data_IF_271932984683
#
_entry.id   IF_271932984683
#
_cell.length_a   1.000
_cell.length_b   1.000
_cell.length_c   1.000
_cell.angle_alpha   90.00
_cell.angle_beta   90.00
_cell.angle_gamma   90.00
#
_symmetry.space_group_name_H-M   'P 1'
#
loop_
_entity.id
_entity.type
_entity.pdbx_description
1 polymer ?
#
# COMPACT_ATOMS: atom_id res chain seq x y z
N UNK A 1 66.99 -6.64 -30.63
CA UNK A 1 65.65 -6.96 -29.91
C UNK A 1 65.43 -5.79 -29.47
N UNK A 2 64.30 -5.89 -29.78
CA UNK A 2 63.32 -4.98 -28.94
C UNK A 2 62.44 -5.40 -27.65
N UNK A 3 62.57 -4.81 -26.43
CA UNK A 3 61.46 -5.35 -25.59
C UNK A 3 60.45 -4.42 -25.55
N UNK A 4 59.36 -4.99 -25.75
CA UNK A 4 58.18 -4.26 -25.07
C UNK A 4 57.82 -3.96 -23.91
N UNK A 5 57.27 -2.52 -23.80
CA UNK A 5 57.13 -2.24 -22.32
C UNK A 5 55.53 -2.59 -22.57
N UNK A 6 54.96 -3.69 -21.68
CA UNK A 6 53.69 -4.18 -21.46
C UNK A 6 53.40 -3.40 -20.50
N UNK A 7 52.17 -2.36 -20.46
CA UNK A 7 51.41 -1.49 -19.78
C UNK A 7 50.30 -2.32 -19.03
N UNK A 8 50.63 -2.71 -17.58
CA UNK A 8 49.72 -3.34 -16.98
C UNK A 8 48.66 -2.38 -16.66
N UNK A 9 47.67 -2.58 -17.17
CA UNK A 9 46.22 -2.21 -16.62
C UNK A 9 45.37 -2.66 -15.67
N UNK A 10 44.83 -2.11 -14.50
CA UNK A 10 44.60 -2.14 -13.31
C UNK A 10 43.11 -3.06 -13.80
N UNK A 11 42.66 -4.97 -13.35
CA UNK A 11 41.88 -5.05 -13.79
C UNK A 11 40.30 -4.05 -12.71
N UNK A 12 39.33 -3.56 -13.49
CA UNK A 12 38.76 -2.89 -12.86
C UNK A 12 37.30 -4.00 -13.04
N UNK A 13 36.92 -4.98 -11.94
CA UNK A 13 36.66 -5.28 -11.59
C UNK A 13 34.65 -5.19 -11.80
N UNK A 14 34.00 -5.05 -13.09
CA UNK A 14 33.16 -4.92 -13.81
C UNK A 14 31.58 -5.06 -12.86
N UNK A 15 31.45 -4.57 -11.50
CA UNK A 15 29.78 -5.10 -11.09
C UNK A 15 29.04 -4.82 -11.78
N UNK A 16 28.40 -5.50 -12.56
CA UNK A 16 27.18 -4.93 -13.36
C UNK A 16 25.89 -4.35 -12.11
N UNK A 17 25.67 -2.82 -12.54
CA UNK A 17 24.83 -2.15 -12.93
C UNK A 17 23.35 -3.02 -12.67
N UNK A 18 23.06 -2.94 -11.56
CA UNK A 18 21.53 -3.03 -10.84
C UNK A 18 21.22 -2.42 -10.19
N UNK A 19 21.37 -1.51 -10.27
CA UNK A 19 21.23 -0.12 -8.95
C UNK A 19 20.09 1.19 -10.03
N UNK A 20 19.99 0.69 -11.36
CA UNK A 20 18.94 1.30 -11.79
C UNK A 20 17.27 0.97 -11.46
N UNK A 21 16.51 0.92 -10.34
CA UNK A 21 15.39 0.61 -10.05
C UNK A 21 14.47 1.98 -9.35
N UNK A 22 15.14 3.43 -9.80
CA UNK A 22 14.51 4.56 -8.72
C UNK A 22 13.71 5.06 -10.19
N UNK A 23 12.18 4.67 -10.69
CA UNK A 23 11.17 5.10 -11.53
C UNK A 23 11.47 6.98 -10.94
N UNK A 24 11.91 7.84 -12.07
CA UNK A 24 11.65 8.77 -12.58
C UNK A 24 10.41 9.61 -12.31
N UNK A 25 9.46 9.49 -11.30
CA UNK A 25 8.09 10.35 -11.25
C UNK A 25 8.20 12.09 -10.72
N UNK A 26 9.17 12.52 -10.33
CA UNK A 26 8.76 13.79 -9.98
C UNK A 26 9.55 14.65 -10.89
N UNK A 27 9.63 14.56 -12.09
CA UNK A 27 10.21 15.89 -12.62
C UNK A 27 9.22 15.97 -14.03
N UNK A 28 8.36 16.83 -13.52
CA UNK A 28 7.47 17.83 -14.28
C UNK A 28 6.56 18.66 -13.09
N UNK A 29 7.28 20.10 -13.37
CA UNK A 29 6.46 20.73 -12.78
C UNK A 29 7.03 21.86 -13.89
N UNK A 30 5.75 22.41 -14.26
CA UNK A 30 6.20 23.96 -15.56
C UNK A 30 6.10 25.11 -14.77
N UNK A 31 6.98 26.11 -14.97
CA UNK A 31 6.84 27.39 -14.07
C UNK A 31 5.78 28.04 -14.85
N UNK A 32 5.64 29.12 -13.71
CA UNK A 32 4.36 29.94 -13.90
C UNK A 32 3.91 31.03 -14.90
N UNK A 33 2.64 31.30 -14.65
CA UNK A 33 2.48 32.25 -15.72
C UNK A 33 1.32 33.38 -14.90
N UNK A 34 2.26 34.39 -14.20
CA UNK A 34 1.49 35.34 -13.56
C UNK A 34 0.46 36.39 -14.48
N UNK A 35 -0.37 36.09 -14.88
CA UNK A 35 -1.32 37.24 -15.44
C UNK A 35 -3.23 36.73 -15.08
N UNK A 36 -3.53 38.13 -15.32
CA UNK A 36 -4.96 38.27 -14.58
C UNK A 36 -6.16 36.86 -15.68
N UNK A 37 -6.06 36.26 -15.02
CA UNK A 37 -6.60 34.77 -15.97
C UNK A 37 -8.32 34.77 -15.59
N UNK A 38 -9.08 34.72 -16.74
CA UNK A 38 -10.50 34.60 -17.34
C UNK A 38 -11.41 33.90 -15.89
N UNK A 39 -12.13 33.76 -15.35
CA UNK A 39 -13.08 33.36 -14.55
C UNK A 39 -13.48 31.81 -14.87
N UNK A 40 -12.98 31.32 -13.78
CA UNK A 40 -13.33 29.59 -13.63
C UNK A 40 -14.30 29.36 -14.69
N UNK A 41 -14.72 28.80 -15.64
CA UNK A 41 -15.72 28.14 -16.37
C UNK A 41 -15.48 26.69 -15.71
N UNK A 42 -16.32 26.04 -14.63
CA UNK A 42 -16.28 24.90 -13.74
C UNK A 42 -16.81 23.92 -15.24
N UNK A 43 -16.02 23.52 -15.76
CA UNK A 43 -16.41 22.33 -16.48
C UNK A 43 -16.93 21.07 -16.03
N UNK A 44 -17.82 20.39 -16.68
CA UNK A 44 -18.50 19.53 -16.24
C UNK A 44 -17.77 18.25 -15.61
N UNK A 45 -16.38 17.96 -15.70
CA UNK A 45 -15.61 16.98 -15.33
C UNK A 45 -14.91 17.66 -14.17
N UNK A 46 -14.99 18.86 -13.62
CA UNK A 46 -14.87 19.14 -11.82
C UNK A 46 -15.70 18.72 -11.37
N UNK A 47 -16.97 19.07 -11.52
CA UNK A 47 -18.02 18.51 -11.09
C UNK A 47 -18.14 17.08 -10.28
N UNK A 48 -17.99 15.82 -11.19
CA UNK A 48 -17.99 14.66 -11.17
C UNK A 48 -16.65 14.42 -10.50
N UNK A 49 -15.46 15.11 -10.43
CA UNK A 49 -14.43 14.88 -9.19
C UNK A 49 -14.62 15.33 -8.01
N UNK A 50 -15.73 16.39 -7.50
CA UNK A 50 -16.31 16.87 -6.32
C UNK A 50 -16.98 15.65 -5.93
N UNK A 51 -17.64 15.45 -6.56
CA UNK A 51 -19.00 14.06 -6.59
C UNK A 51 -17.87 12.88 -5.65
N UNK A 52 -17.03 12.44 -6.30
CA UNK A 52 -16.49 11.19 -6.13
C UNK A 52 -15.66 11.67 -4.94
N UNK A 53 -15.31 12.57 -4.66
CA UNK A 53 -14.71 12.93 -3.38
C UNK A 53 -15.75 12.90 -2.20
N UNK A 54 -16.83 13.45 -2.49
CA UNK A 54 -17.82 13.69 -1.37
C UNK A 54 -18.43 12.20 -0.99
N UNK A 55 -18.09 11.06 -1.84
CA UNK A 55 -19.07 10.06 -1.64
C UNK A 55 -17.30 9.66 -0.89
N UNK A 56 -16.43 9.83 -1.14
CA UNK A 56 -15.15 9.02 -0.26
C UNK A 56 -14.84 9.36 1.13
N UNK A 57 -15.17 10.61 1.12
CA UNK A 57 -15.47 11.41 2.38
C UNK A 57 -16.49 10.51 3.46
N UNK A 58 -17.52 10.58 2.79
CA UNK A 58 -18.74 9.80 3.75
C UNK A 58 -18.66 8.80 3.76
N UNK A 59 -17.93 7.89 2.74
CA UNK A 59 -17.24 6.25 3.55
C UNK A 59 -16.74 6.72 5.42
N UNK A 60 -15.53 7.59 4.71
CA UNK A 60 -14.91 7.57 5.89
C UNK A 60 -14.99 8.07 6.89
N UNK A 61 -16.00 8.93 6.73
CA UNK A 61 -16.77 9.54 8.08
C UNK A 61 -17.75 7.98 8.78
N UNK A 62 -18.04 7.48 8.23
CA UNK A 62 -18.99 6.02 8.54
C UNK A 62 -18.73 5.16 9.00
N UNK A 63 -17.24 4.78 8.55
CA UNK A 63 -16.17 4.15 9.13
C UNK A 63 -15.78 4.48 10.28
N UNK A 64 -15.53 5.77 10.33
CA UNK A 64 -14.87 6.35 11.57
C UNK A 64 -16.14 6.69 12.52
N UNK A 65 -17.45 6.72 12.03
CA UNK A 65 -18.22 7.09 12.93
C UNK A 65 -18.74 5.13 14.11
N UNK A 66 -18.85 4.13 13.10
CA UNK A 66 -18.60 2.90 13.00
C UNK A 66 -17.65 2.57 14.44
N UNK A 67 -16.27 2.72 14.36
CA UNK A 67 -15.39 2.83 14.90
C UNK A 67 -15.30 2.98 16.33
N UNK A 68 -16.05 4.51 16.56
CA UNK A 68 -16.15 5.12 17.75
C UNK A 68 -17.59 4.73 18.76
N UNK A 69 -18.39 4.00 17.63
CA UNK A 69 -19.67 3.14 18.59
C UNK A 69 -18.90 1.68 19.16
N UNK A 70 -18.07 0.83 17.96
CA UNK A 70 -17.41 0.10 18.72
C UNK A 70 -16.65 0.12 20.32
N UNK A 71 -15.80 1.52 20.48
CA UNK A 71 -14.65 1.36 21.32
C UNK A 71 -16.04 1.90 22.73
N UNK A 72 -16.82 2.83 22.16
CA UNK A 72 -17.82 3.21 23.32
C UNK A 72 -18.88 1.78 23.87
N UNK A 73 -18.82 0.91 23.20
CA UNK A 73 -19.41 -0.40 23.33
C UNK A 73 -20.86 -0.09 22.65
N UNK A 74 -20.80 -0.19 21.81
CA UNK A 74 -21.97 0.00 21.58
C UNK A 74 -22.15 -0.48 20.00
N UNK A 75 -21.53 -2.16 19.84
CA UNK A 75 -21.65 -2.66 18.47
C UNK A 75 -23.01 -3.04 17.35
N UNK A 76 -24.22 -2.69 18.49
CA UNK A 76 -25.39 -2.69 17.76
C UNK A 76 -25.35 -1.55 16.59
N UNK A 77 -25.78 -0.15 16.49
CA UNK A 77 -25.42 1.06 16.02
C UNK A 77 -24.10 0.69 14.84
N UNK A 78 -22.93 0.46 15.02
CA UNK A 78 -21.72 0.00 14.59
C UNK A 78 -22.50 -0.87 13.50
N UNK A 79 -22.81 -2.49 13.99
CA UNK A 79 -23.38 -2.92 12.95
C UNK A 79 -24.32 -2.50 12.02
N UNK A 80 -25.31 -1.26 11.92
CA UNK A 80 -26.37 -1.02 11.54
C UNK A 80 -25.09 -0.41 10.34
N UNK A 81 -24.52 0.72 10.49
CA UNK A 81 -23.61 0.88 9.56
C UNK A 81 -22.24 0.53 8.95
N UNK A 82 -22.12 -0.63 9.43
CA UNK A 82 -21.44 -1.66 8.38
C UNK A 82 -22.60 -2.21 7.52
N UNK A 83 -23.55 -2.95 7.58
CA UNK A 83 -24.46 -3.60 6.37
C UNK A 83 -24.85 -2.08 5.74
N UNK A 84 -25.17 -1.01 5.82
CA UNK A 84 -25.45 0.07 4.75
C UNK A 84 -23.74 0.10 3.96
N UNK A 85 -23.00 0.80 4.78
CA UNK A 85 -21.21 -0.20 4.10
C UNK A 85 -21.35 -1.26 2.82
N UNK A 86 -21.59 -2.30 3.41
CA UNK A 86 -21.98 -3.69 2.50
C UNK A 86 -22.24 -3.15 1.42
N UNK A 87 -23.41 -2.55 1.23
CA UNK A 87 -24.29 -2.16 -0.36
C UNK A 87 -23.30 -1.83 -1.12
N UNK A 88 -22.24 -0.88 -1.08
CA UNK A 88 -21.84 0.47 -1.60
C UNK A 88 -20.46 -0.16 -1.47
N UNK A 89 -19.79 -0.96 -0.90
CA UNK A 89 -18.20 -1.85 -0.88
C UNK A 89 -18.85 -2.74 -1.22
N UNK A 90 -17.33 -2.93 -2.35
CA UNK A 90 -17.12 -4.34 -2.60
C UNK A 90 -15.34 -4.60 -2.47
N UNK A 91 -15.15 -5.99 -2.47
CA UNK A 91 -13.68 -6.48 -2.73
C UNK A 91 -12.97 -6.11 -4.14
N UNK A 92 -13.56 -6.12 -5.18
CA UNK A 92 -13.49 -5.84 -6.68
C UNK A 92 -13.53 -4.43 -6.91
N UNK A 93 -12.63 -3.63 -7.32
CA UNK A 93 -12.70 -2.27 -8.39
C UNK A 93 -12.02 -1.49 -7.98
N UNK A 94 -12.43 0.26 -7.39
CA UNK A 94 -11.51 1.19 -6.78
C UNK A 94 -10.57 1.05 -5.96
N UNK A 95 -9.29 1.48 -6.09
CA UNK A 95 -8.61 0.94 -4.99
C UNK A 95 -8.91 1.51 -3.53
N UNK A 96 -9.64 3.14 -3.58
CA UNK A 96 -10.02 3.11 -2.52
C UNK A 96 -11.18 2.64 -2.19
N UNK A 97 -12.38 2.20 -2.71
CA UNK A 97 -13.47 1.24 -2.10
C UNK A 97 -13.21 -0.38 -1.56
N UNK A 98 -11.58 -0.87 -2.23
CA UNK A 98 -11.11 -2.01 -1.54
C UNK A 98 -10.70 -2.02 -0.62
N UNK A 99 -10.06 -0.96 -0.14
CA UNK A 99 -9.36 -0.68 0.88
C UNK A 99 -10.35 -0.37 1.99
N UNK A 100 -11.24 0.07 1.82
CA UNK A 100 -12.77 0.57 2.82
C UNK A 100 -13.30 -0.64 2.86
N UNK A 101 -13.11 -1.90 2.05
CA UNK A 101 -14.15 -2.80 2.25
C UNK A 101 -13.37 -3.87 3.12
N UNK A 102 -11.97 -3.71 2.94
CA UNK A 102 -11.39 -4.57 4.13
C UNK A 102 -11.21 -4.60 5.20
N UNK A 103 -11.55 -2.44 5.71
CA UNK A 103 -11.57 -1.58 7.01
C UNK A 103 -12.77 -2.06 7.24
N UNK A 104 -13.81 -2.37 6.63
CA UNK A 104 -15.65 -2.80 7.40
C UNK A 104 -15.16 -3.79 7.50
N UNK A 105 -14.92 -5.28 6.76
CA UNK A 105 -14.67 -6.74 7.07
C UNK A 105 -14.25 -6.82 8.88
N UNK A 106 -12.97 -6.14 8.64
CA UNK A 106 -12.25 -5.99 10.16
C UNK A 106 -12.26 -5.55 11.32
N UNK A 107 -13.41 -4.27 11.08
CA UNK A 107 -14.45 -3.81 12.49
C UNK A 107 -15.09 -4.84 12.66
N UNK A 108 -15.99 -5.36 11.58
CA UNK A 108 -16.80 -6.56 11.80
C UNK A 108 -16.29 -7.67 12.23
N UNK A 109 -15.17 -8.00 11.90
CA UNK A 109 -14.74 -9.35 13.05
C UNK A 109 -14.55 -9.10 13.94
N UNK A 110 -13.69 -7.96 14.73
CA UNK A 110 -13.70 -7.37 15.97
C UNK A 110 -15.11 -7.17 16.91
N UNK A 111 -16.11 -7.02 16.07
CA UNK A 111 -17.14 -6.74 16.67
C UNK A 111 -17.69 -8.45 16.97
N UNK A 112 -17.26 -9.40 15.95
CA UNK A 112 -17.94 -10.74 16.33
C UNK A 112 -16.95 -11.40 17.54
N UNK A 113 -15.48 -10.84 17.51
CA UNK A 113 -14.49 -11.85 18.77
C UNK A 113 -14.96 -11.07 19.62
N UNK A 114 -15.14 -10.11 19.84
CA UNK A 114 -15.70 -9.60 21.15
C UNK A 114 -16.77 -10.50 22.15
N UNK A 115 -17.66 -10.85 21.11
CA UNK A 115 -18.69 -11.29 22.09
C UNK A 115 -18.09 -12.94 22.08
N UNK A 116 -17.57 -13.27 22.77
CA UNK A 116 -16.93 -15.15 23.53
C UNK A 116 -16.77 -15.79 22.41
N UNK A 117 -16.49 -15.25 21.31
CA UNK A 117 -15.71 -16.64 20.60
C UNK A 117 -13.88 -16.12 20.39
N UNK A 118 -13.14 -16.93 21.09
CA UNK A 118 -11.57 -17.17 20.46
C UNK A 118 -11.45 -17.04 18.92
N UNK A 119 -10.64 -16.05 18.94
CA UNK A 119 -10.15 -15.49 17.51
C UNK A 119 -9.72 -17.32 17.32
N UNK A 120 -10.39 -18.23 16.58
CA UNK A 120 -9.70 -19.61 16.37
C UNK A 120 -8.92 -19.31 14.79
N UNK A 121 -7.61 -18.80 15.14
CA UNK A 121 -6.27 -18.50 14.23
C UNK A 121 -5.98 -20.33 15.02
N UNK A 122 -6.49 -20.93 15.56
CA UNK A 122 -5.96 -22.51 15.79
C UNK A 122 -6.45 -23.68 15.06
N UNK A 123 -7.47 -23.13 13.50
CA UNK A 123 -7.66 -23.89 12.53
C UNK A 123 -7.76 -23.30 11.14
N UNK A 124 -6.21 -22.76 11.02
CA UNK A 124 -5.77 -22.46 9.77
C UNK A 124 -6.04 -23.70 9.04
N UNK A 125 -7.16 -23.64 7.88
CA UNK A 125 -6.80 -25.04 7.18
C UNK A 125 -5.60 -25.09 6.30
N UNK A 126 -4.62 -26.36 6.08
CA UNK A 126 -3.49 -26.88 5.47
C UNK A 126 -3.47 -25.24 4.29
N UNK A 127 -4.68 -25.42 3.09
CA UNK A 127 -4.58 -24.43 2.21
C UNK A 127 -4.28 -22.95 3.15
N UNK A 128 -4.93 -22.57 3.43
CA UNK A 128 -4.92 -20.96 4.23
C UNK A 128 -2.99 -20.82 4.35
N UNK A 129 -2.23 -21.52 4.54
CA UNK A 129 -0.74 -21.09 4.73
C UNK A 129 -0.39 -21.12 3.12
N UNK A 130 -0.69 -22.08 2.42
CA UNK A 130 -0.56 -22.13 0.74
C UNK A 130 -0.75 -20.74 -0.08
N UNK A 131 -2.12 -20.46 0.56
CA UNK A 131 -2.90 -18.94 0.22
C UNK A 131 -1.71 -17.68 0.93
N UNK A 132 -1.57 -17.91 1.86
CA UNK A 132 -0.58 -16.77 2.27
C UNK A 132 0.87 -16.71 1.74
N UNK A 133 1.25 -17.98 1.40
CA UNK A 133 2.60 -18.03 0.32
C UNK A 133 2.86 -17.65 -0.65
N UNK A 134 1.60 -18.54 -1.66
CA UNK A 134 1.19 -17.62 -2.56
C UNK A 134 0.71 -15.53 -3.10
N UNK A 135 0.15 -15.26 -1.80
CA UNK A 135 0.07 -13.93 -1.90
C UNK A 135 1.14 -13.36 -1.43
N UNK A 136 2.14 -13.86 -0.57
CA UNK A 136 3.72 -13.41 -0.34
C UNK A 136 4.34 -13.22 -1.98
N UNK A 137 4.23 -14.40 -2.52
CA UNK A 137 4.91 -14.24 -3.80
C UNK A 137 4.64 -13.39 -4.56
N UNK A 138 3.54 -13.14 -4.97
CA UNK A 138 2.79 -12.42 -5.94
C UNK A 138 2.84 -10.89 -5.65
N UNK A 139 2.57 -10.97 -4.30
CA UNK A 139 2.91 -9.48 -3.41
C UNK A 139 4.43 -8.99 -4.22
N UNK A 140 5.46 -10.01 -3.49
CA UNK A 140 6.65 -9.51 -3.97
C UNK A 140 7.04 -9.31 -5.30
N UNK A 141 6.72 -9.64 -6.21
CA UNK A 141 7.18 -9.59 -7.63
C UNK A 141 6.96 -8.39 -8.39
N UNK A 142 4.75 -7.51 -7.54
CA UNK A 142 4.88 -6.95 -8.06
C UNK A 142 5.42 -5.37 -7.01
N UNK A 143 6.08 -5.72 -5.67
CA UNK A 143 6.34 -4.29 -4.65
C UNK A 143 7.39 -4.52 -4.50
N UNK A 144 8.23 -3.33 -4.76
CA UNK A 144 9.56 -3.36 -4.51
C UNK A 144 9.69 -3.27 -2.75
N UNK A 145 9.05 -3.47 -2.26
CA UNK A 145 9.15 -3.23 -0.67
C UNK A 145 9.92 -4.35 0.35
N UNK A 146 9.30 -5.72 -0.46
CA UNK A 146 9.67 -6.51 -0.13
C UNK A 146 11.53 -6.52 -0.17
N UNK A 147 11.88 -6.51 -1.73
CA UNK A 147 13.70 -6.14 -1.80
C UNK A 147 14.27 -5.13 -1.19
N UNK A 148 13.19 -4.36 -0.80
CA UNK A 148 13.92 -2.78 -0.19
C UNK A 148 14.24 -3.46 1.17
N UNK A 149 12.97 -3.95 1.61
CA UNK A 149 13.48 -4.74 3.09
C UNK A 149 14.87 -5.81 3.46
N UNK A 150 14.48 -6.37 2.45
CA UNK A 150 15.94 -7.57 2.16
C UNK A 150 17.07 -7.06 1.95
N UNK A 151 17.31 -6.36 1.01
CA UNK A 151 18.17 -5.58 0.79
C UNK A 151 18.75 -4.49 2.13
N UNK A 152 17.83 -3.96 2.64
CA UNK A 152 18.58 -3.25 3.92
C UNK A 152 18.97 -3.57 4.99
N UNK A 153 18.24 -5.01 5.36
CA UNK A 153 18.90 -5.58 6.26
C UNK A 153 19.90 -6.68 5.88
N UNK A 154 19.86 -7.09 4.64
CA UNK A 154 21.10 -7.90 4.69
C UNK A 154 22.06 -7.08 4.85
N UNK A 155 22.19 -6.02 4.10
CA UNK A 155 23.68 -4.94 3.85
C UNK A 155 23.84 -4.62 5.47
N UNK A 156 22.94 -4.16 6.38
CA UNK A 156 22.99 -3.88 7.95
C UNK A 156 23.92 -5.05 8.42
N UNK A 157 23.66 -6.34 8.15
CA UNK A 157 24.02 -7.52 8.54
C UNK A 157 25.46 -7.51 8.14
N UNK A 158 25.82 -7.66 7.19
CA UNK A 158 26.80 -7.56 6.93
C UNK A 158 28.45 -6.62 6.92
N UNK A 159 27.52 -5.40 7.33
CA UNK A 159 27.92 -4.52 7.77
C UNK A 159 28.77 -4.98 9.72
N UNK A 160 27.79 -5.75 10.11
CA UNK A 160 27.63 -6.14 11.75
C UNK A 160 29.01 -6.98 11.57
N UNK A 161 28.76 -7.74 10.75
CA UNK A 161 29.24 -9.37 10.62
C UNK A 161 30.73 -9.27 10.05
N UNK A 162 31.09 -8.02 9.33
CA UNK A 162 32.17 -7.16 8.56
C UNK A 162 32.96 -6.57 9.35
N UNK A 163 32.43 -6.17 10.47
CA UNK A 163 33.43 -5.82 12.08
C UNK A 163 33.80 -6.36 12.38
N UNK A 164 33.73 -7.94 12.73
CA UNK A 164 34.21 -8.31 13.84
C UNK A 164 35.31 -9.20 13.01
#
# INVERSE_FOLDING_TARGET
MGRQLQHQQPMSQNLPHQLQLLPHYLQQRPPGAIGPGPKPKMGGDDFAYYHLQQQQQAIIDQLYKATELVQMGNPVLAQEILARLNHQLSPIGKPFHRAAFYCKEALQLTIHTNNNTIPSTATASPFSLIFKIEAYKSFSEISPLIQFANFTCNQALLEVLGRI
#
